data_IF_945581711717
#
_entry.id   IF_945581711717
#
_cell.length_a   1.000
_cell.length_b   1.000
_cell.length_c   1.000
_cell.angle_alpha   90.00
_cell.angle_beta   90.00
_cell.angle_gamma   90.00
#
_symmetry.space_group_name_H-M   'P 1'
#
loop_
_entity.id
_entity.type
_entity.pdbx_description
1 polymer ?
#
# COMPACT_ATOMS: atom_id res chain seq x y z
N UNK A 1 -28.24 14.56 -6.22
CA UNK A 1 -27.03 13.84 -5.55
C UNK A 1 -26.02 13.06 -6.41
N UNK A 2 -24.89 13.41 -6.42
CA UNK A 2 -23.70 13.00 -7.38
C UNK A 2 -23.65 11.77 -6.38
N UNK A 3 -23.47 10.59 -7.25
CA UNK A 3 -22.37 9.46 -6.77
C UNK A 3 -21.01 9.32 -7.47
N UNK A 4 -19.86 9.23 -6.44
CA UNK A 4 -18.36 8.99 -7.49
C UNK A 4 -17.45 7.38 -7.34
N UNK A 5 -17.12 6.98 -8.07
CA UNK A 5 -16.18 5.76 -7.82
C UNK A 5 -14.83 6.56 -7.87
N UNK A 6 -14.08 6.59 -7.16
CA UNK A 6 -12.49 6.87 -6.94
C UNK A 6 -12.06 6.18 -6.18
N UNK A 7 -10.88 5.64 -7.29
CA UNK A 7 -9.86 4.90 -6.43
C UNK A 7 -8.52 5.94 -6.18
N UNK A 8 -7.70 5.75 -5.47
CA UNK A 8 -6.32 6.05 -4.94
C UNK A 8 -5.33 6.19 -6.07
N UNK A 9 -4.60 7.11 -6.17
CA UNK A 9 -3.83 7.50 -7.62
C UNK A 9 -2.69 6.81 -7.23
N UNK A 10 -1.96 6.28 -8.22
CA UNK A 10 -0.28 5.56 -7.87
C UNK A 10 0.22 6.46 -8.35
N UNK A 11 1.17 7.07 -7.35
CA UNK A 11 2.23 8.11 -6.83
C UNK A 11 3.27 7.28 -7.75
N UNK A 12 3.58 6.55 -7.30
CA UNK A 12 4.70 5.35 -8.44
C UNK A 12 4.32 4.08 -8.14
N UNK A 13 5.43 3.59 -9.25
CA UNK A 13 5.34 1.78 -8.86
C UNK A 13 7.02 1.35 -9.19
N UNK A 14 7.64 0.56 -9.17
CA UNK A 14 8.59 -0.36 -8.93
C UNK A 14 7.91 -1.78 -9.59
N UNK A 15 8.67 -2.40 -10.36
CA UNK A 15 9.04 -3.50 -11.50
C UNK A 15 10.71 -4.23 -10.80
N UNK A 16 9.88 -5.33 -9.78
CA UNK A 16 11.22 -6.30 -10.15
C UNK A 16 11.28 -7.21 -11.10
N UNK A 17 12.79 -7.55 -11.33
CA UNK A 17 12.72 -8.68 -12.60
C UNK A 17 12.12 -10.18 -12.13
N UNK A 18 11.75 -10.22 -10.66
CA UNK A 18 10.68 -11.58 -11.15
C UNK A 18 9.34 -11.61 -11.21
N UNK A 19 9.07 -10.56 -11.79
CA UNK A 19 7.57 -9.72 -11.82
C UNK A 19 6.84 -9.14 -10.80
N UNK A 20 7.43 -8.93 -9.70
CA UNK A 20 6.85 -8.29 -8.53
C UNK A 20 6.72 -6.91 -9.07
N UNK A 21 5.32 -6.19 -8.61
CA UNK A 21 5.44 -4.38 -8.75
C UNK A 21 4.69 -3.69 -7.37
N UNK A 22 5.28 -3.40 -6.78
CA UNK A 22 5.10 -2.50 -5.56
C UNK A 22 4.72 -0.98 -5.83
N UNK A 23 3.24 -0.82 -5.80
CA UNK A 23 3.19 0.42 -5.76
C UNK A 23 2.98 0.87 -4.61
N UNK A 24 2.99 2.72 -4.69
CA UNK A 24 2.84 3.29 -3.72
C UNK A 24 1.48 4.48 -4.25
N UNK A 25 0.50 4.34 -3.61
CA UNK A 25 -1.12 4.77 -3.40
C UNK A 25 -1.06 6.07 -2.82
N UNK A 26 -1.07 6.72 -3.80
CA UNK A 26 -1.48 8.47 -2.59
C UNK A 26 -2.94 8.45 -2.38
N UNK A 27 -3.35 8.96 -1.18
CA UNK A 27 -4.60 9.23 -0.29
C UNK A 27 -4.73 10.72 -0.01
N UNK A 28 -6.07 10.68 0.14
CA UNK A 28 -6.73 12.15 0.61
C UNK A 28 -5.85 12.11 1.93
N UNK A 29 -5.12 13.50 2.06
CA UNK A 29 -4.34 14.35 2.76
C UNK A 29 -3.42 14.02 2.21
N UNK A 30 -2.35 13.44 1.60
CA UNK A 30 -1.21 13.33 1.02
C UNK A 30 -0.11 12.44 1.47
N UNK A 31 -0.47 11.51 2.23
CA UNK A 31 -0.23 10.21 2.71
C UNK A 31 -0.19 9.54 1.54
N UNK A 32 0.86 8.11 1.89
CA UNK A 32 1.12 7.04 0.82
C UNK A 32 0.77 5.66 1.79
N UNK A 33 0.30 4.74 1.47
CA UNK A 33 0.03 3.35 1.48
C UNK A 33 1.37 2.83 0.47
N UNK A 34 1.41 1.32 0.74
CA UNK A 34 2.15 0.40 -0.59
C UNK A 34 0.88 -0.39 -0.70
N UNK A 35 0.96 -1.13 -1.94
CA UNK A 35 0.47 -2.55 -1.95
C UNK A 35 1.18 -3.01 -3.37
N UNK A 36 1.16 -4.34 -2.99
CA UNK A 36 2.49 -5.38 -3.88
C UNK A 36 1.38 -6.20 -4.31
N UNK A 37 1.81 -6.33 -5.44
CA UNK A 37 1.04 -7.68 -6.43
C UNK A 37 2.71 -8.36 -6.56
N UNK A 38 2.33 -9.80 -6.48
CA UNK A 38 3.27 -11.12 -6.58
C UNK A 38 2.32 -11.84 -7.30
N UNK A 39 2.91 -12.19 -8.80
CA UNK A 39 2.63 -12.84 -9.81
C UNK A 39 3.19 -14.25 -9.61
N UNK A 40 2.97 -15.78 -9.77
CA UNK A 40 3.18 -16.91 -9.69
C UNK A 40 2.69 -17.68 -11.09
N UNK A 41 3.30 -18.91 -11.10
CA UNK A 41 2.59 -19.52 -12.47
C UNK A 41 1.02 -19.98 -12.21
N UNK A 42 0.60 -19.96 -11.37
CA UNK A 42 -0.82 -20.54 -11.36
C UNK A 42 -1.10 -19.93 -10.76
N UNK A 43 -1.37 -18.67 -9.44
CA UNK A 43 -1.90 -17.16 -9.17
C UNK A 43 -1.24 -16.47 -9.04
N UNK A 44 -1.68 -15.05 -8.71
CA UNK A 44 -1.37 -13.61 -8.14
C UNK A 44 -1.78 -13.09 -6.92
N UNK A 45 -0.99 -13.03 -6.29
CA UNK A 45 -0.95 -12.44 -4.55
C UNK A 45 -1.08 -11.04 -4.84
N UNK A 46 -2.25 -10.15 -3.64
CA UNK A 46 -2.29 -8.85 -3.48
C UNK A 46 -2.08 -8.84 -2.42
N UNK A 47 -0.82 -7.83 -1.76
CA UNK A 47 -0.78 -7.53 -0.37
C UNK A 47 -1.56 -6.46 -0.04
N UNK A 48 -2.34 -5.89 0.45
CA UNK A 48 -3.25 -4.55 0.64
C UNK A 48 -2.52 -4.22 2.07
N UNK A 49 -2.29 -2.62 2.16
CA UNK A 49 -2.20 -2.09 3.14
C UNK A 49 -3.92 -2.15 3.99
N UNK A 50 -3.80 -1.81 5.25
CA UNK A 50 -4.79 -1.61 6.16
C UNK A 50 -5.06 -0.37 6.63
N UNK A 51 -3.70 0.07 7.04
CA UNK A 51 -3.54 1.55 7.85
C UNK A 51 -2.40 2.60 7.29
N UNK A 52 -2.67 4.06 7.65
CA UNK A 52 -1.65 4.17 7.38
C UNK A 52 -0.82 4.77 8.59
N UNK A 53 0.36 3.90 8.40
CA UNK A 53 1.53 3.66 9.51
C UNK A 53 1.10 2.70 10.64
N UNK A 54 1.97 2.61 11.71
CA UNK A 54 0.99 1.59 12.70
C UNK A 54 1.58 1.00 13.81
N UNK A 55 0.50 1.12 14.99
CA UNK A 55 0.45 1.52 16.26
C UNK A 55 1.30 0.13 17.11
N UNK A 56 1.98 -0.59 16.48
CA UNK A 56 2.48 -1.80 17.51
C UNK A 56 3.61 -2.31 17.87
N UNK A 57 4.49 -0.75 17.82
CA UNK A 57 5.88 -0.87 17.88
C UNK A 57 6.59 -2.16 17.39
N UNK A 58 6.49 -3.02 16.44
CA UNK A 58 6.99 -4.05 15.97
C UNK A 58 8.62 -3.53 15.99
N UNK A 59 9.68 -4.08 16.72
CA UNK A 59 11.03 -3.27 16.21
C UNK A 59 11.66 -3.81 15.01
N UNK A 60 10.86 -4.97 14.30
CA UNK A 60 11.65 -5.52 13.20
C UNK A 60 10.99 -4.54 12.07
N UNK A 61 9.87 -3.72 12.29
CA UNK A 61 8.78 -3.88 11.01
C UNK A 61 9.12 -2.03 10.64
N UNK A 62 9.33 -1.80 9.66
CA UNK A 62 9.65 -0.46 9.19
C UNK A 62 8.05 0.23 9.14
N UNK A 63 7.10 0.16 8.96
CA UNK A 63 5.76 0.46 8.73
C UNK A 63 5.67 0.79 10.62
N UNK A 64 6.02 0.19 11.73
CA UNK A 64 6.16 0.26 13.08
C UNK A 64 6.97 2.08 13.32
N UNK A 65 8.08 1.63 12.42
CA UNK A 65 9.63 3.13 12.48
C UNK A 65 7.64 4.21 12.40
N UNK A 66 7.63 4.24 11.11
CA UNK A 66 6.41 5.72 11.38
C UNK A 66 5.46 5.86 11.84
N UNK A 67 5.79 5.06 13.04
CA UNK A 67 4.04 5.35 14.05
C UNK A 67 3.09 5.12 13.41
N UNK A 68 1.90 5.64 14.05
CA UNK A 68 0.54 5.66 13.47
C UNK A 68 0.00 6.88 13.17
N UNK A 69 -0.54 6.91 12.00
CA UNK A 69 -1.11 8.07 11.74
C UNK A 69 -2.94 7.95 11.76
N UNK A 70 -3.53 6.91 10.78
CA UNK A 70 -4.96 6.75 10.43
C UNK A 70 -5.25 5.26 10.09
N UNK A 71 -6.46 5.26 10.52
CA UNK A 71 -7.09 3.62 9.64
C UNK A 71 -7.18 4.27 7.79
N UNK A 72 -7.24 3.14 7.17
CA UNK A 72 -7.66 3.80 5.66
C UNK A 72 -9.17 4.09 5.76
#
# INVERSE_FOLDING_TARGET
EQCEVRAPEIAYHQQATDGTIKFALKLDGGQEVETVWIPEADRATLCVSSQVGCALECTFCSTAQQGFNRNL
#
